data_IF_548009063854
#
_entry.id   IF_548009063854
#
_cell.length_a   1.000
_cell.length_b   1.000
_cell.length_c   1.000
_cell.angle_alpha   90.00
_cell.angle_beta   90.00
_cell.angle_gamma   90.00
#
_symmetry.space_group_name_H-M   'P 1'
#
loop_
_entity.id
_entity.type
_entity.pdbx_description
1 polymer ?
#
# COMPACT_ATOMS: atom_id res chain seq x y z
N UNK A 1 1.94 -15.34 2.62
CA UNK A 1 2.93 -14.56 1.84
C UNK A 1 3.88 -15.28 1.81
N UNK A 2 5.36 -14.89 1.20
CA UNK A 2 6.80 -15.36 1.14
C UNK A 2 7.72 -13.56 1.87
N UNK A 3 8.21 -13.79 3.00
CA UNK A 3 9.41 -13.08 3.89
C UNK A 3 10.31 -13.08 2.84
N UNK A 4 10.50 -11.83 2.18
CA UNK A 4 12.40 -11.88 1.24
C UNK A 4 12.76 -11.16 2.06
N UNK A 5 12.91 -10.14 2.59
CA UNK A 5 14.45 -9.45 3.83
C UNK A 5 13.50 -8.76 4.17
N UNK A 6 14.56 -8.17 5.49
CA UNK A 6 14.38 -7.23 6.17
C UNK A 6 15.61 -5.91 5.44
N UNK A 7 15.23 -4.29 5.37
CA UNK A 7 15.90 -3.68 4.99
C UNK A 7 16.01 -2.40 6.25
N UNK A 8 16.58 -2.23 6.89
CA UNK A 8 16.89 -1.54 7.97
C UNK A 8 15.36 -1.99 8.51
N UNK A 9 14.45 -1.24 9.03
CA UNK A 9 12.81 -1.50 9.67
C UNK A 9 11.93 -2.18 8.47
N UNK A 10 12.05 -1.65 7.25
CA UNK A 10 11.22 -2.25 6.28
C UNK A 10 11.12 -3.64 5.88
N UNK A 11 10.20 -4.30 5.71
CA UNK A 11 9.97 -5.86 5.30
C UNK A 11 9.53 -5.42 4.12
N UNK A 12 10.47 -6.52 3.38
CA UNK A 12 9.82 -6.82 1.88
C UNK A 12 9.28 -8.06 1.77
N UNK A 13 8.28 -8.17 1.12
CA UNK A 13 7.31 -9.79 0.93
C UNK A 13 7.30 -9.48 -0.39
N UNK A 14 6.70 -11.18 -0.76
CA UNK A 14 5.83 -11.30 -2.02
C UNK A 14 5.15 -12.18 -1.63
N UNK A 15 3.88 -12.12 -2.93
CA UNK A 15 3.01 -13.68 -2.89
C UNK A 15 2.86 -14.23 -4.19
N UNK A 16 2.31 -15.31 -4.10
CA UNK A 16 2.38 -16.69 -5.25
C UNK A 16 3.98 -17.19 -5.71
N UNK A 17 4.76 -16.70 -4.94
CA UNK A 17 5.92 -17.99 -5.01
C UNK A 17 6.78 -18.39 -3.73
N UNK A 18 7.33 -19.46 -3.22
CA UNK A 18 7.51 -20.76 -4.12
C UNK A 18 6.39 -21.21 -4.56
N UNK A 19 5.36 -20.91 -3.71
CA UNK A 19 4.21 -21.48 -4.01
C UNK A 19 3.45 -21.01 -4.54
N UNK A 20 2.34 -21.27 -5.81
CA UNK A 20 1.18 -20.47 -5.89
C UNK A 20 0.13 -20.19 -5.47
N UNK A 21 -0.42 -18.86 -5.58
CA UNK A 21 -1.26 -18.68 -4.58
C UNK A 21 -2.21 -18.32 -5.40
N UNK A 22 -3.51 -18.80 -5.59
CA UNK A 22 -4.65 -17.69 -6.27
C UNK A 22 -5.10 -16.81 -5.41
N UNK A 23 -5.93 -15.72 -6.13
CA UNK A 23 -5.98 -14.65 -5.70
C UNK A 23 -4.90 -13.70 -4.42
N UNK A 24 -3.90 -14.07 -5.21
CA UNK A 24 -2.43 -13.33 -4.21
C UNK A 24 -2.75 -11.86 -3.95
N UNK A 25 -3.43 -11.14 -4.99
CA UNK A 25 -3.90 -9.75 -4.63
C UNK A 25 -4.83 -9.82 -3.64
N UNK A 26 -5.43 -10.39 -3.52
CA UNK A 26 -6.43 -10.34 -2.44
C UNK A 26 -5.65 -10.44 -0.94
N UNK A 27 -4.84 -11.86 -0.52
CA UNK A 27 -4.03 -11.86 0.33
C UNK A 27 -2.90 -10.98 1.02
N UNK A 28 -2.69 -9.97 -0.35
CA UNK A 28 -1.96 -8.77 -0.53
C UNK A 28 -2.73 -8.07 0.19
N UNK A 29 -3.55 -7.22 0.32
CA UNK A 29 -4.66 -6.31 0.39
C UNK A 29 -4.47 -6.96 2.00
N UNK A 30 -5.38 -7.38 2.08
CA UNK A 30 -5.44 -8.14 3.22
C UNK A 30 -4.92 -8.12 4.13
N UNK A 31 -3.84 -8.54 4.36
CA UNK A 31 -2.58 -8.10 5.17
C UNK A 31 -2.09 -7.31 5.21
N UNK A 32 -1.83 -6.32 4.04
CA UNK A 32 -1.92 -4.84 4.65
C UNK A 32 -3.06 -4.12 5.96
N UNK A 33 -3.99 -4.92 5.44
CA UNK A 33 -5.27 -3.81 6.47
C UNK A 33 -5.17 -4.87 7.69
N UNK A 34 -4.76 -6.01 7.90
CA UNK A 34 -4.65 -6.50 8.95
C UNK A 34 -3.20 -6.11 10.03
N UNK A 35 -2.19 -5.30 8.68
CA UNK A 35 -1.10 -5.18 10.04
C UNK A 35 -1.48 -3.64 10.40
N UNK A 36 -2.42 -2.76 9.60
CA UNK A 36 -2.51 -2.30 10.37
C UNK A 36 -3.83 -1.80 11.77
N UNK A 37 -4.12 -2.44 11.68
CA UNK A 37 -5.11 -3.33 12.57
C UNK A 37 -4.45 -3.46 13.81
N UNK A 38 -3.31 -4.40 13.72
CA UNK A 38 -2.55 -5.07 14.38
C UNK A 38 -1.76 -3.86 15.30
N UNK A 39 -1.40 -3.24 14.29
CA UNK A 39 -0.39 -2.35 15.06
C UNK A 39 -1.18 -1.20 15.75
N UNK A 40 -2.69 -0.95 15.20
CA UNK A 40 -3.54 -0.01 16.32
C UNK A 40 -3.97 -0.63 17.60
N UNK A 41 -3.94 -1.80 17.60
CA UNK A 41 -4.21 -2.78 19.18
C UNK A 41 -2.43 -2.52 19.53
N UNK A 42 -1.49 -3.15 19.31
CA UNK A 42 -0.45 -2.92 19.78
C UNK A 42 -0.08 -1.39 20.33
N UNK A 43 -0.27 -0.30 19.28
CA UNK A 43 -0.33 0.85 20.00
C UNK A 43 -0.89 1.40 21.65
N UNK A 44 -2.21 0.81 21.64
CA UNK A 44 -3.26 0.94 22.72
C UNK A 44 -2.43 -0.06 23.99
N UNK A 45 -2.04 -1.33 23.89
CA UNK A 45 -1.20 -1.42 24.33
C UNK A 45 -0.18 -1.06 25.64
N UNK A 46 0.58 -0.20 24.71
CA UNK A 46 1.72 0.38 24.71
C UNK A 46 1.50 1.52 25.47
N UNK A 47 0.45 1.98 25.34
CA UNK A 47 -0.02 3.34 25.61
C UNK A 47 -0.49 3.38 27.49
N UNK A 48 -0.84 1.57 27.72
CA UNK A 48 -1.04 1.24 29.17
C UNK A 48 -0.18 1.31 29.44
N UNK A 49 1.14 0.22 29.28
CA UNK A 49 2.58 -0.20 29.48
C UNK A 49 3.27 1.25 30.04
N UNK A 50 3.94 1.26 31.18
CA UNK A 50 4.80 2.39 31.51
C UNK A 50 6.26 2.25 30.76
N UNK A 51 6.94 1.48 30.60
CA UNK A 51 8.08 1.01 30.10
C UNK A 51 8.51 1.66 28.68
N UNK A 52 7.24 2.08 27.87
CA UNK A 52 7.89 2.70 26.51
C UNK A 52 7.44 4.14 25.91
N UNK A 53 8.54 4.23 25.43
CA UNK A 53 8.33 5.83 24.91
C UNK A 53 7.09 6.39 24.41
N UNK A 54 6.85 7.93 24.58
CA UNK A 54 5.98 8.51 23.87
C UNK A 54 5.48 8.09 22.63
N UNK A 55 6.80 8.33 21.70
CA UNK A 55 7.05 7.84 20.40
C UNK A 55 6.62 6.77 20.03
N UNK A 56 6.58 5.72 21.02
CA UNK A 56 6.10 4.64 20.67
C UNK A 56 4.88 4.57 20.21
N UNK A 57 3.53 5.12 20.93
CA UNK A 57 2.52 5.01 21.27
C UNK A 57 2.20 6.02 19.46
N UNK A 58 2.53 6.52 18.41
CA UNK A 58 2.10 7.26 17.71
C UNK A 58 3.48 6.54 16.44
N UNK A 59 3.82 5.47 16.45
CA UNK A 59 4.54 4.32 15.38
C UNK A 59 3.52 4.35 14.60
N UNK A 60 3.66 4.77 13.24
CA UNK A 60 3.02 4.40 11.59
C UNK A 60 3.87 3.63 10.97
N UNK A 61 3.56 2.74 10.00
CA UNK A 61 3.88 2.07 8.79
C UNK A 61 3.10 2.78 7.78
N UNK A 62 3.87 2.48 6.71
CA UNK A 62 3.48 2.21 5.04
C UNK A 62 3.22 1.06 4.40
N UNK A 63 2.45 0.61 3.54
CA UNK A 63 3.02 -0.08 2.86
C UNK A 63 2.61 0.01 1.21
N UNK A 64 3.50 -0.49 0.26
CA UNK A 64 3.37 -0.27 -1.25
C UNK A 64 3.10 -1.68 -1.76
N UNK A 65 2.02 -1.64 -2.42
CA UNK A 65 1.17 -2.47 -2.85
C UNK A 65 1.36 -2.51 -4.67
N UNK A 66 1.95 -3.33 -4.83
CA UNK A 66 1.59 -3.88 -6.62
C UNK A 66 1.82 -5.22 -7.13
N UNK A 67 1.15 -5.87 -8.17
CA UNK A 67 1.12 -7.10 -8.68
C UNK A 67 1.64 -6.40 -10.32
N UNK A 68 2.05 -7.93 -10.72
CA UNK A 68 2.25 -8.49 -12.01
C UNK A 68 3.41 -9.05 -12.19
N UNK A 69 4.12 -9.39 -13.57
CA UNK A 69 5.00 -10.32 -13.89
C UNK A 69 6.52 -10.15 -12.99
N UNK A 70 6.99 -10.92 -12.39
CA UNK A 70 8.07 -10.77 -11.96
C UNK A 70 9.14 -12.50 -11.77
N UNK A 71 10.57 -12.11 -11.58
CA UNK A 71 10.98 -13.37 -11.82
C UNK A 71 11.80 -13.54 -10.45
N UNK A 72 11.46 -14.49 -9.75
CA UNK A 72 11.78 -15.12 -8.58
C UNK A 72 12.82 -16.43 -8.94
N UNK A 73 13.50 -16.89 -6.93
CA UNK A 73 14.27 -17.49 -7.42
C UNK A 73 15.48 -17.12 -6.78
N UNK A 74 16.46 -18.43 -6.64
CA UNK A 74 18.21 -18.53 -5.63
C UNK A 74 19.03 -17.05 -7.09
N UNK A 75 19.15 -16.02 -6.09
CA UNK A 75 20.03 -15.36 -6.41
C UNK A 75 21.09 -14.67 -5.33
N UNK A 76 22.15 -14.73 -6.03
CA UNK A 76 23.33 -14.23 -5.72
C UNK A 76 24.60 -14.57 -6.13
N UNK A 77 25.65 -15.10 -5.07
CA UNK A 77 26.95 -15.26 -5.36
C UNK A 77 27.22 -17.23 -5.29
N UNK A 78 28.01 -17.57 -5.78
CA UNK A 78 28.52 -19.31 -5.06
C UNK A 78 28.50 -19.28 -3.30
N UNK A 79 28.76 -17.97 -2.95
CA UNK A 79 28.94 -18.69 -1.29
C UNK A 79 27.69 -17.64 -0.82
N UNK A 80 26.52 -16.73 -1.12
CA UNK A 80 25.65 -16.71 -0.52
C UNK A 80 24.66 -16.38 -1.92
N UNK A 81 23.62 -17.09 -1.51
CA UNK A 81 21.86 -17.51 -2.02
C UNK A 81 21.08 -16.98 -1.44
N UNK A 82 20.15 -16.00 -1.96
CA UNK A 82 18.67 -15.89 -1.59
C UNK A 82 17.71 -15.91 -2.15
N UNK A 83 16.76 -16.45 -1.85
CA UNK A 83 15.28 -16.47 -2.68
C UNK A 83 14.52 -15.42 -2.72
N UNK A 84 14.60 -14.25 -3.57
CA UNK A 84 14.09 -13.09 -3.69
C UNK A 84 13.50 -12.85 -5.41
N UNK A 85 13.03 -11.67 -5.46
CA UNK A 85 12.78 -11.10 -6.62
C UNK A 85 13.14 -10.30 -7.16
N UNK A 86 13.14 -9.83 -8.20
CA UNK A 86 13.28 -8.66 -9.49
C UNK A 86 12.34 -8.79 -10.36
N UNK A 87 12.63 -7.25 -10.97
CA UNK A 87 11.41 -6.93 -12.01
C UNK A 87 10.67 -4.95 -11.37
N UNK A 88 10.16 -4.73 -12.69
CA UNK A 88 10.14 -3.69 -12.61
C UNK A 88 8.74 -3.06 -11.73
N UNK A 89 8.10 -4.56 -11.75
CA UNK A 89 7.19 -4.66 -10.84
C UNK A 89 7.34 -4.59 -9.34
N UNK A 90 8.59 -4.84 -8.67
CA UNK A 90 9.01 -4.72 -7.49
C UNK A 90 9.26 -3.42 -7.06
N UNK A 91 9.92 -2.59 -8.18
CA UNK A 91 10.63 -1.52 -7.91
C UNK A 91 9.72 -0.81 -8.18
N UNK A 92 8.31 -0.69 -8.64
CA UNK A 92 7.21 -0.38 -8.96
C UNK A 92 6.67 0.14 -6.92
N UNK A 93 6.40 -1.38 -6.96
CA UNK A 93 6.09 -1.50 -4.97
C UNK A 93 7.25 -0.93 -4.04
N UNK A 94 8.34 -0.98 -4.24
CA UNK A 94 9.20 -0.58 -3.49
C UNK A 94 9.20 1.37 -3.57
N UNK A 95 8.64 2.15 -4.77
CA UNK A 95 8.41 3.40 -4.84
C UNK A 95 7.07 3.93 -4.15
N UNK A 96 5.97 2.92 -4.18
CA UNK A 96 4.64 3.32 -3.51
C UNK A 96 4.77 3.54 -2.25
N UNK A 97 5.50 2.86 -1.43
CA UNK A 97 5.39 2.69 0.02
C UNK A 97 6.16 4.75 0.61
N UNK A 98 7.58 4.84 -0.19
CA UNK A 98 7.39 6.28 0.40
C UNK A 98 6.44 7.44 -0.15
N UNK A 99 5.93 7.21 -1.81
CA UNK A 99 5.51 7.86 -2.25
C UNK A 99 4.06 8.20 -1.58
N UNK A 100 3.56 6.88 -0.48
CA UNK A 100 2.05 7.23 0.26
C UNK A 100 2.39 8.31 1.43
N UNK A 101 3.76 9.06 1.65
CA UNK A 101 4.01 9.96 2.50
C UNK A 101 3.60 11.37 1.86
N UNK A 102 3.66 11.17 0.84
CA UNK A 102 2.98 12.52 -0.09
C UNK A 102 1.66 12.56 0.22
N UNK A 103 0.52 11.54 -0.19
CA UNK A 103 -0.32 12.12 0.02
C UNK A 103 -1.09 11.33 1.51
N UNK A 104 -0.48 11.17 2.23
CA UNK A 104 -1.07 11.20 3.90
C UNK A 104 -1.55 10.00 3.92
N UNK A 105 -1.63 9.13 3.10
CA UNK A 105 -1.76 7.79 3.29
C UNK A 105 -1.31 6.62 3.58
N UNK A 106 -1.81 5.66 4.55
CA UNK A 106 -0.63 4.10 5.07
C UNK A 106 -0.54 3.08 3.85
N UNK A 107 -1.48 2.97 3.00
CA UNK A 107 -1.83 1.75 2.31
C UNK A 107 -2.04 2.08 0.75
N UNK A 108 -0.55 2.04 -0.14
CA UNK A 108 -0.22 2.91 -1.18
C UNK A 108 -0.43 1.33 -2.22
N UNK A 109 -1.24 1.37 -3.18
CA UNK A 109 -1.93 0.24 -4.31
C UNK A 109 -1.93 0.89 -5.59
N UNK A 110 -0.82 0.12 -6.17
CA UNK A 110 -1.59 0.58 -8.20
C UNK A 110 -2.32 0.02 -8.53
N UNK A 111 -2.81 0.42 -10.01
CA UNK A 111 -3.99 0.27 -10.62
C UNK A 111 -4.08 -1.42 -10.84
N UNK A 112 -2.69 -1.72 -10.99
CA UNK A 112 -3.08 -3.43 -11.74
C UNK A 112 -3.60 -4.08 -10.34
N UNK A 113 -2.63 -3.86 -9.09
CA UNK A 113 -3.32 -4.89 -8.14
C UNK A 113 -5.03 -4.66 -7.52
N UNK A 114 -5.05 -2.92 -7.66
CA UNK A 114 -6.52 -2.62 -7.48
C UNK A 114 -7.54 -3.58 -8.54
N UNK A 115 -7.60 -3.21 -9.61
CA UNK A 115 -8.12 -3.78 -10.91
C UNK A 115 -8.46 -5.41 -10.41
N UNK A 116 -7.62 -6.20 -9.91
CA UNK A 116 -7.69 -7.53 -9.60
C UNK A 116 -8.77 -7.78 -8.59
N UNK A 117 -8.80 -6.57 -7.67
CA UNK A 117 -9.52 -7.14 -6.53
C UNK A 117 -10.70 -5.88 -5.96
N UNK A 118 -10.89 -4.80 -7.24
CA UNK A 118 -11.45 -3.79 -7.42
C UNK A 118 -13.22 -4.00 -6.31
N UNK A 119 -13.76 -5.43 -6.60
CA UNK A 119 -15.25 -5.53 -5.79
C UNK A 119 -14.92 -5.92 -4.34
N UNK A 120 -13.94 -6.39 -3.88
CA UNK A 120 -13.50 -7.10 -2.77
C UNK A 120 -13.48 -5.95 -1.67
N UNK A 121 -12.93 -4.88 -2.11
CA UNK A 121 -12.15 -3.67 -1.06
C UNK A 121 -12.60 -2.35 -1.35
N UNK A 122 -12.42 -1.22 -0.33
CA UNK A 122 -13.31 0.37 -0.71
C UNK A 122 -11.92 0.64 -0.99
N UNK A 123 -11.90 1.37 -2.18
CA UNK A 123 -10.45 2.32 -2.54
C UNK A 123 -10.97 3.66 -2.68
N UNK A 124 -9.74 4.88 -2.66
CA UNK A 124 -9.83 6.52 -3.00
C UNK A 124 -8.85 6.23 -3.83
N UNK A 125 -9.01 6.41 -5.16
CA UNK A 125 -8.42 7.30 -6.32
C UNK A 125 -7.11 8.59 -6.19
N UNK A 126 -6.58 8.04 -5.43
CA UNK A 126 -5.34 9.35 -5.13
C UNK A 126 -4.89 10.36 -6.76
N UNK A 127 -4.06 9.59 -7.49
CA UNK A 127 -3.44 10.32 -8.33
C UNK A 127 -3.05 9.01 -9.60
N UNK A 128 -2.31 9.93 -10.75
CA UNK A 128 -1.43 9.78 -11.82
C UNK A 128 0.10 9.37 -10.93
N UNK A 129 0.47 8.01 -11.30
CA UNK A 129 2.16 7.98 -11.23
C UNK A 129 2.67 8.44 -12.37
N UNK A 130 3.90 8.96 -12.09
CA UNK A 130 4.70 8.82 -13.32
C UNK A 130 5.99 8.05 -13.09
N UNK A 131 5.83 6.54 -13.43
CA UNK A 131 7.19 5.78 -13.39
C UNK A 131 8.30 5.78 -14.17
N UNK A 132 8.84 5.89 -14.10
CA UNK A 132 10.24 5.59 -14.94
C UNK A 132 10.60 4.16 -15.90
N UNK A 133 10.62 4.81 -17.00
CA UNK A 133 10.57 3.65 -18.23
C UNK A 133 9.32 3.26 -18.43
N UNK A 134 8.23 3.52 -17.99
CA UNK A 134 6.35 3.41 -18.38
C UNK A 134 6.11 4.64 -19.38
N UNK A 135 5.54 4.75 -20.61
CA UNK A 135 4.99 5.58 -21.30
C UNK A 135 4.01 6.15 -20.92
N UNK A 136 3.13 5.28 -19.76
CA UNK A 136 1.54 6.01 -19.32
C UNK A 136 2.05 6.06 -17.94
N UNK A 137 1.05 6.76 -17.25
CA UNK A 137 1.23 7.18 -15.73
C UNK A 137 0.41 5.96 -15.18
N UNK A 138 0.50 5.45 -14.38
CA UNK A 138 0.00 4.17 -13.39
C UNK A 138 -1.10 5.52 -12.24
N UNK A 139 -1.93 4.78 -12.13
CA UNK A 139 -3.08 5.22 -11.21
C UNK A 139 -2.58 4.53 -9.99
N UNK A 140 -2.53 5.62 -8.65
CA UNK A 140 -2.30 5.33 -7.74
C UNK A 140 -3.63 5.01 -6.85
N UNK A 141 -3.99 4.39 -5.50
CA UNK A 141 -5.05 4.32 -4.95
C UNK A 141 -4.83 4.11 -3.34
N UNK A 142 -5.36 4.53 -2.50
CA UNK A 142 -5.56 4.08 -0.61
C UNK A 142 -6.41 2.66 -0.83
N UNK A 143 -5.90 1.99 -0.36
CA UNK A 143 -6.86 0.77 0.02
C UNK A 143 -7.45 1.05 1.72
N UNK A 144 -8.69 1.05 1.86
CA UNK A 144 -9.15 2.16 2.85
C UNK A 144 -10.03 -0.01 3.82
N UNK A 145 -10.83 -0.57 3.42
CA UNK A 145 -10.77 -1.28 4.16
C UNK A 145 -11.51 -2.86 3.38
N UNK A 146 -11.94 -3.56 3.50
CA UNK A 146 -13.23 -4.33 2.85
C UNK A 146 -14.34 -4.24 2.42
N UNK A 147 -14.71 -4.44 1.63
CA UNK A 147 -15.90 -4.14 0.90
C UNK A 147 -17.28 -4.08 2.11
N UNK A 148 -17.92 -3.07 1.99
CA UNK A 148 -19.19 -2.51 2.81
C UNK A 148 -18.83 -2.75 4.53
N UNK A 149 -17.13 -2.30 4.52
CA UNK A 149 -16.98 -1.90 6.05
C UNK A 149 -16.69 -1.05 6.38
N UNK A 150 -16.14 0.36 5.43
CA UNK A 150 -15.59 1.87 5.72
C UNK A 150 -17.00 2.72 6.64
N UNK A 151 -16.17 2.73 7.41
CA UNK A 151 -16.57 3.64 8.20
C UNK A 151 -17.30 5.23 7.68
N UNK A 152 -18.55 5.64 8.70
CA UNK A 152 -19.04 6.98 7.99
C UNK A 152 -18.49 8.16 7.88
N UNK A 153 -17.02 8.20 8.57
CA UNK A 153 -15.79 9.39 8.41
C UNK A 153 -15.07 9.06 7.03
N UNK A 154 -14.62 7.83 6.94
CA UNK A 154 -14.01 7.51 5.63
C UNK A 154 -14.95 7.43 4.33
N UNK A 155 -16.18 7.40 4.46
CA UNK A 155 -17.12 7.31 3.38
C UNK A 155 -17.42 8.75 3.05
N UNK A 156 -17.40 10.17 4.07
CA UNK A 156 -17.41 11.33 3.77
C UNK A 156 -16.21 11.60 3.50
N UNK A 157 -14.87 11.19 4.01
CA UNK A 157 -13.72 11.20 3.16
C UNK A 157 -13.14 11.52 2.13
N UNK A 158 -13.93 9.93 1.55
CA UNK A 158 -13.58 9.41 0.37
C UNK A 158 -14.63 10.72 -0.65
N UNK A 159 -15.95 10.53 -0.58
CA UNK A 159 -16.62 11.54 -1.02
C UNK A 159 -16.24 13.34 -1.53
N UNK A 160 -16.26 13.86 0.05
CA UNK A 160 -15.19 15.16 -0.26
C UNK A 160 -13.98 15.40 -1.17
N UNK A 161 -13.30 14.05 -0.97
CA UNK A 161 -11.74 14.05 -1.91
C UNK A 161 -12.16 13.74 -2.98
N UNK A 162 -12.91 12.76 -3.72
CA UNK A 162 -13.07 12.31 -4.80
C UNK A 162 -13.85 14.37 -5.55
N UNK A 163 -14.75 14.72 -4.71
CA UNK A 163 -15.30 15.87 -5.21
C UNK A 163 -14.02 16.98 -5.61
N UNK A 164 -13.41 17.08 -4.75
CA UNK A 164 -11.72 18.07 -4.77
C UNK A 164 -10.84 17.90 -5.95
N UNK A 165 -11.03 16.37 -6.23
CA UNK A 165 -10.44 15.67 -7.60
C UNK A 165 -10.61 16.14 -8.63
N UNK A 166 -12.64 16.21 -8.84
CA UNK A 166 -13.19 16.26 -9.65
C UNK A 166 -13.26 18.19 -10.33
N UNK A 167 -13.02 18.72 -9.26
CA UNK A 167 -12.78 20.23 -8.95
C UNK A 167 -11.59 20.35 -9.89
N UNK A 168 -10.36 19.73 -9.26
CA UNK A 168 -8.81 20.35 -9.86
C UNK A 168 -8.77 19.80 -11.05
N UNK A 169 -9.17 18.76 -11.73
CA UNK A 169 -9.26 18.71 -12.94
C UNK A 169 -10.05 19.27 -14.01
N UNK A 170 -10.92 20.15 -13.29
CA UNK A 170 -11.79 21.20 -13.68
C UNK A 170 -10.92 22.66 -13.43
N UNK A 171 -9.68 22.73 -13.32
CA UNK A 171 -8.99 23.80 -12.94
C UNK A 171 -10.04 24.62 -11.95
N UNK A 172 -10.89 24.14 -11.40
CA UNK A 172 -11.59 25.18 -9.82
C UNK A 172 -10.60 25.04 -8.61
N UNK A 173 -9.35 25.74 -9.18
CA UNK A 173 -8.75 25.21 -7.47
C UNK A 173 -9.34 26.02 -6.18
N UNK A 174 -9.74 27.15 -6.35
CA UNK A 174 -10.39 27.54 -5.09
C UNK A 174 -11.72 26.48 -4.94
N UNK A 175 -12.14 26.36 -5.58
CA UNK A 175 -12.90 24.82 -4.77
C UNK A 175 -12.75 24.10 -4.04
N UNK A 176 -11.82 23.55 -5.50
CA UNK A 176 -10.61 22.31 -4.81
C UNK A 176 -10.07 22.22 -3.14
N UNK A 177 -9.72 23.52 -3.11
CA UNK A 177 -9.18 23.62 -1.57
C UNK A 177 -9.99 23.49 -0.79
N UNK A 178 -11.14 24.01 -1.31
CA UNK A 178 -12.20 24.26 0.12
C UNK A 178 -13.41 22.71 0.50
N UNK A 179 -12.74 21.48 -0.25
CA UNK A 179 -13.41 20.03 0.19
C UNK A 179 -11.99 19.28 0.52
#
# INVERSE_FOLDING_TARGET
>A
GTLDKYIGDAIVAFYGAPVPLENHEFHACLTALEMEKKLEIMRSEWANESDWPELVHNIRHRVGLNSGEMVTGNMGSSMRMNYTMMGDTVNLAARLEPAAKHYGVYIFVAEHTQKAVADLFEWRFLDYLKVKGKKKPVKGYELISLKNEMSDNQSQLVQAFDEGIKLYKKQDWTKAKKR
#
